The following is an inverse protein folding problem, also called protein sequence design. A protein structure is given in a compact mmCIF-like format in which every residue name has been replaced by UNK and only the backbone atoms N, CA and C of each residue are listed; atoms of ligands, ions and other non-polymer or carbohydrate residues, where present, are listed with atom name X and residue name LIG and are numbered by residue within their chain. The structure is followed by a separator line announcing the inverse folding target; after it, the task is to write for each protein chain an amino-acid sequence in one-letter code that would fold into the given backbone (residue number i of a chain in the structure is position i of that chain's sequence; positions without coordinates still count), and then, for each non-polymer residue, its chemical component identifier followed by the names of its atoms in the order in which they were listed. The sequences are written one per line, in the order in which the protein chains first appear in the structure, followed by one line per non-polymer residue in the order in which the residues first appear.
data_IF_943881814959
#
_entry.id   IF_943881814959
#
_cell.length_a   1.000
_cell.length_b   1.000
_cell.length_c   1.000
_cell.angle_alpha   90.00
_cell.angle_beta   90.00
_cell.angle_gamma   90.00
#
_symmetry.space_group_name_H-M   'P 1'
#
loop_
_entity.id
_entity.type
_entity.pdbx_description
1 polymer ?
#
# COMPACT_ATOMS: atom_id res chain seq x y z
N UNK A 1 2.60 -23.27 -9.68
CA UNK A 1 2.63 -22.33 -10.75
C UNK A 1 4.25 -22.08 -10.92
N UNK A 2 5.05 -22.20 -12.15
CA UNK A 2 6.46 -21.53 -12.15
C UNK A 2 6.26 -20.41 -12.96
N UNK A 3 6.50 -19.36 -11.75
CA UNK A 3 6.66 -17.25 -12.36
C UNK A 3 7.82 -17.30 -12.96
N UNK A 4 7.73 -16.68 -14.22
CA UNK A 4 8.43 -16.06 -15.15
C UNK A 4 9.51 -14.75 -14.42
N UNK A 5 11.20 -15.62 -14.88
CA UNK A 5 11.93 -14.55 -14.68
C UNK A 5 11.70 -12.79 -14.67
N UNK A 6 10.64 -12.56 -15.79
CA UNK A 6 10.91 -11.01 -15.84
C UNK A 6 9.60 -10.46 -14.58
N UNK A 7 8.69 -11.41 -14.24
CA UNK A 7 7.82 -11.35 -13.44
C UNK A 7 8.34 -10.89 -11.98
N UNK A 8 9.41 -11.27 -12.16
CA UNK A 8 10.45 -10.87 -10.59
C UNK A 8 10.75 -9.58 -10.46
N UNK A 9 11.47 -9.03 -11.52
CA UNK A 9 12.11 -7.44 -11.80
C UNK A 9 11.15 -6.63 -11.09
N UNK A 10 9.75 -6.45 -11.78
CA UNK A 10 8.81 -5.68 -11.06
C UNK A 10 7.66 -5.92 -9.80
N UNK A 11 8.69 -7.18 -8.75
CA UNK A 11 8.20 -7.27 -7.84
C UNK A 11 9.23 -6.91 -6.69
N UNK A 12 10.55 -6.98 -7.07
CA UNK A 12 11.71 -6.31 -6.80
C UNK A 12 11.33 -4.99 -6.67
N UNK A 13 11.00 -4.21 -7.71
CA UNK A 13 11.01 -2.75 -7.76
C UNK A 13 9.94 -2.32 -6.78
N UNK A 14 8.90 -2.94 -6.41
CA UNK A 14 7.88 -2.72 -5.14
C UNK A 14 8.10 -2.93 -3.94
N UNK A 15 9.29 -3.59 -3.73
CA UNK A 15 9.78 -4.12 -2.54
C UNK A 15 11.00 -3.27 -2.45
N UNK A 16 11.63 -2.71 -3.11
CA UNK A 16 12.95 -1.39 -3.10
C UNK A 16 11.93 -0.54 -3.01
N UNK A 17 10.30 -0.21 -3.43
CA UNK A 17 10.18 1.23 -3.24
C UNK A 17 9.42 1.75 -1.58
N UNK A 18 9.02 0.00 -0.90
CA UNK A 18 8.75 0.27 0.33
C UNK A 18 9.56 0.72 0.94
N UNK A 19 10.26 1.86 1.44
CA UNK A 19 11.74 2.16 1.98
C UNK A 19 11.56 2.98 3.51
N UNK A 20 11.47 2.35 4.43
CA UNK A 20 11.19 3.11 5.61
C UNK A 20 12.57 4.00 6.10
N UNK A 21 13.89 3.88 5.16
CA UNK A 21 14.86 4.78 5.88
C UNK A 21 14.56 5.91 4.88
N UNK A 22 14.01 5.77 3.68
CA UNK A 22 14.48 6.53 2.71
C UNK A 22 13.81 8.58 2.95
N UNK A 23 14.88 9.59 2.81
CA UNK A 23 14.55 10.74 3.09
C UNK A 23 13.66 11.49 3.55
N UNK A 24 12.46 11.16 2.50
CA UNK A 24 11.23 12.04 2.20
C UNK A 24 9.96 11.40 4.03
N UNK A 25 10.29 9.92 3.53
CA UNK A 25 10.09 8.95 4.82
C UNK A 25 10.31 9.51 6.08
N UNK A 26 11.32 9.47 6.47
CA UNK A 26 11.92 10.11 8.05
C UNK A 26 11.29 11.65 7.99
N UNK A 27 11.31 12.07 6.95
CA UNK A 27 10.99 13.87 6.82
C UNK A 27 9.48 13.62 7.15
N UNK A 28 8.92 13.38 6.78
CA UNK A 28 7.54 13.19 6.79
C UNK A 28 6.93 12.56 8.27
N UNK A 29 7.74 11.64 9.09
CA UNK A 29 7.62 11.08 10.10
C UNK A 29 8.30 12.19 11.34
N UNK A 30 8.78 12.83 11.35
CA UNK A 30 9.30 13.48 11.81
C UNK A 30 8.38 14.86 12.01
N UNK A 31 8.25 15.17 11.01
CA UNK A 31 6.86 16.71 10.55
C UNK A 31 5.73 16.09 10.91
N UNK A 32 5.29 15.01 11.07
CA UNK A 32 3.74 14.08 11.94
C UNK A 32 4.08 14.35 13.39
N UNK A 33 5.26 14.43 13.69
CA UNK A 33 5.71 14.32 15.07
C UNK A 33 5.17 12.92 15.75
N UNK A 34 4.79 11.78 14.47
CA UNK A 34 4.99 10.40 14.59
C UNK A 34 6.25 9.91 14.87
N UNK A 35 6.77 9.16 16.20
CA UNK A 35 7.51 8.64 16.89
C UNK A 35 8.68 7.63 16.13
N UNK A 36 9.37 7.51 15.69
CA UNK A 36 10.74 6.41 14.95
C UNK A 36 11.27 5.34 16.07
N UNK A 37 11.36 4.57 15.27
CA UNK A 37 12.19 3.43 16.10
C UNK A 37 13.79 4.24 16.52
N UNK A 38 14.01 3.86 17.16
CA UNK A 38 13.69 2.64 18.38
C UNK A 38 13.20 2.95 19.43
N UNK A 39 12.74 4.10 19.73
CA UNK A 39 11.65 4.35 20.62
C UNK A 39 9.82 3.51 20.26
N UNK A 40 9.70 2.64 20.96
CA UNK A 40 7.83 2.10 20.81
C UNK A 40 6.93 3.22 20.61
N UNK A 41 6.56 3.00 19.82
CA UNK A 41 5.00 4.00 19.78
C UNK A 41 3.99 3.60 20.38
N UNK A 42 3.91 4.92 21.61
CA UNK A 42 2.98 4.15 22.73
C UNK A 42 1.66 4.27 22.34
N UNK A 43 1.43 4.71 21.00
CA UNK A 43 0.04 4.72 20.54
C UNK A 43 0.10 4.81 18.91
N UNK A 44 -0.35 3.63 18.83
CA UNK A 44 -0.12 3.20 16.98
C UNK A 44 -1.16 4.03 16.49
N UNK A 45 -2.76 4.22 17.01
CA UNK A 45 -3.55 4.69 16.89
C UNK A 45 -3.45 6.41 16.16
N UNK A 46 -2.87 7.00 17.24
CA UNK A 46 -2.76 7.92 17.18
C UNK A 46 -1.46 8.73 16.25
N UNK A 47 -0.47 7.82 15.92
CA UNK A 47 0.85 7.52 14.93
C UNK A 47 0.11 7.95 13.09
N UNK A 48 -1.03 6.82 13.44
CA UNK A 48 -1.45 6.59 12.05
C UNK A 48 -2.38 8.18 11.88
N UNK A 49 -3.04 8.43 12.79
CA UNK A 49 -3.68 9.99 12.53
C UNK A 49 -2.81 10.97 12.68
N UNK A 50 -1.74 11.04 12.78
CA UNK A 50 -0.55 12.34 12.41
C UNK A 50 -0.31 11.78 10.96
N UNK A 51 0.08 10.42 11.07
CA UNK A 51 1.02 10.80 9.31
C UNK A 51 -0.38 11.01 8.22
N UNK A 52 -1.16 10.26 8.38
CA UNK A 52 -2.66 10.47 7.47
C UNK A 52 -2.93 12.47 7.69
N UNK A 53 -2.89 13.11 8.56
CA UNK A 53 -3.14 14.38 8.57
C UNK A 53 -2.01 15.10 7.31
N UNK A 54 -0.69 14.85 7.42
CA UNK A 54 0.31 15.25 6.61
C UNK A 54 -0.09 14.69 5.63
N UNK A 55 -0.34 13.77 4.93
CA UNK A 55 -0.70 12.80 3.82
C UNK A 55 -1.68 13.56 3.17
N UNK A 56 -2.96 13.88 4.04
CA UNK A 56 -3.96 14.80 3.16
C UNK A 56 -3.65 16.22 2.40
N UNK A 57 -2.09 16.43 2.60
CA UNK A 57 -2.05 17.67 2.32
C UNK A 57 -1.57 17.64 0.53
N UNK A 58 -1.61 16.28 0.55
CA UNK A 58 -0.95 15.86 -1.07
C UNK A 58 -2.31 15.46 -2.09
N UNK A 59 -2.07 16.37 -2.86
CA UNK A 59 -3.60 16.08 -4.01
C UNK A 59 -3.23 14.68 -4.79
N UNK A 60 -4.38 13.85 -4.73
CA UNK A 60 -4.26 12.38 -5.34
C UNK A 60 -4.41 13.06 -7.00
N UNK A 61 -3.67 12.21 -7.84
CA UNK A 61 -3.57 12.89 -9.01
C UNK A 61 -3.73 11.57 -9.94
N UNK A 62 -4.03 10.64 -9.55
CA UNK A 62 -4.47 9.62 -10.66
C UNK A 62 -3.99 7.96 -10.05
N UNK A 63 -3.95 7.08 -11.03
CA UNK A 63 -3.60 5.62 -11.19
C UNK A 63 -2.38 5.60 -11.81
N UNK A 64 -1.67 6.66 -12.37
CA UNK A 64 -0.52 7.00 -13.67
C UNK A 64 0.64 6.09 -12.65
N UNK A 65 1.09 5.03 -13.28
CA UNK A 65 2.69 4.45 -12.81
C UNK A 65 3.10 4.93 -11.98
N UNK A 66 4.92 4.49 -11.68
CA UNK A 66 4.83 4.85 -10.36
C UNK A 66 5.87 6.45 -10.21
N UNK A 67 5.70 6.78 -9.13
CA UNK A 67 6.34 8.01 -9.29
C UNK A 67 7.47 8.41 -7.91
N UNK A 68 8.47 9.11 -7.94
CA UNK A 68 9.28 9.32 -6.83
C UNK A 68 8.62 9.67 -5.79
N UNK A 69 9.19 9.44 -4.14
CA UNK A 69 8.55 9.99 -3.25
C UNK A 69 8.61 11.68 -2.91
N UNK A 70 9.78 11.94 -3.77
CA UNK A 70 10.22 13.74 -4.05
C UNK A 70 9.38 14.31 -4.80
N UNK A 71 8.74 13.49 -5.91
CA UNK A 71 7.12 14.22 -6.58
C UNK A 71 6.08 14.62 -5.64
N UNK A 72 5.82 13.60 -5.02
CA UNK A 72 4.57 13.67 -3.69
C UNK A 72 4.69 14.81 -2.89
N UNK A 73 6.48 14.94 -2.59
CA UNK A 73 6.38 15.84 -1.28
C UNK A 73 6.68 16.87 -1.89
N UNK A 74 7.47 17.33 -2.55
CA UNK A 74 8.05 18.28 -3.57
C UNK A 74 6.62 19.22 -3.88
N UNK A 75 6.15 18.40 -5.05
CA UNK A 75 5.12 19.39 -5.58
C UNK A 75 3.36 18.84 -5.01
N UNK A 76 2.99 18.21 -3.57
CA UNK A 76 2.36 18.16 -3.41
C UNK A 76 0.72 17.00 -4.24
N UNK A 77 1.76 16.22 -5.13
CA UNK A 77 0.56 15.38 -6.06
C UNK A 77 1.49 14.34 -6.49
N UNK A 78 0.16 13.13 -6.03
CA UNK A 78 0.75 11.92 -6.09
C UNK A 78 -0.22 10.94 -6.21
N UNK A 79 -0.15 9.97 -6.96
CA UNK A 79 -0.69 8.65 -7.18
C UNK A 79 -1.30 7.82 -6.18
N UNK A 80 -2.22 6.98 -6.29
CA UNK A 80 -2.25 5.55 -5.53
C UNK A 80 -1.20 5.12 -4.93
N UNK A 81 -0.37 4.56 -5.73
CA UNK A 81 1.12 4.00 -5.34
C UNK A 81 2.15 4.67 -4.55
N UNK A 82 2.40 5.40 -5.33
CA UNK A 82 3.39 6.24 -4.22
C UNK A 82 2.74 6.60 -3.09
N UNK A 83 1.24 7.51 -2.72
CA UNK A 83 0.87 7.75 -1.81
C UNK A 83 0.91 6.42 -0.88
N UNK A 84 0.04 5.62 -0.99
CA UNK A 84 0.24 4.27 -0.41
C UNK A 84 1.48 3.58 -0.25
N UNK A 85 2.45 3.36 -0.85
CA UNK A 85 3.79 3.30 -0.07
C UNK A 85 4.55 4.30 1.03
N UNK A 86 4.24 5.55 0.46
CA UNK A 86 4.63 6.63 1.05
C UNK A 86 4.69 6.43 2.78
N UNK A 87 2.99 6.15 2.57
CA UNK A 87 2.43 5.70 4.08
C UNK A 87 2.76 4.60 4.54
N UNK A 88 2.62 3.59 4.56
CA UNK A 88 3.46 2.29 4.63
C UNK A 88 5.43 2.21 5.02
N UNK A 89 5.94 2.68 3.88
CA UNK A 89 6.74 2.98 4.64
C UNK A 89 7.24 4.00 5.95
N UNK A 90 6.23 5.05 6.35
CA UNK A 90 6.37 5.88 7.67
C UNK A 90 5.51 5.03 8.76
N UNK A 91 5.02 4.22 8.72
CA UNK A 91 4.08 3.05 9.35
C UNK A 91 5.30 1.76 9.86
N UNK A 92 6.23 1.39 8.61
CA UNK A 92 7.14 0.69 9.19
C UNK A 92 8.28 1.46 9.55
N UNK A 93 8.73 2.32 9.40
CA UNK A 93 9.68 3.78 10.37
C UNK A 93 9.18 3.71 11.54
N UNK A 94 7.88 3.71 11.81
CA UNK A 94 7.26 3.88 12.91
C UNK A 94 7.13 2.37 13.88
N UNK A 95 8.07 1.21 13.41
CA UNK A 95 7.88 0.03 13.91
C UNK A 95 6.37 -0.87 13.93
N UNK A 96 5.53 -0.15 12.69
CA UNK A 96 4.56 -1.09 12.66
C UNK A 96 4.35 -1.95 11.41
N UNK A 97 5.77 -2.82 11.60
CA UNK A 97 5.98 -4.30 10.62
C UNK A 97 5.22 -4.63 10.17
N UNK A 98 3.76 -4.95 10.37
CA UNK A 98 2.62 -5.78 9.68
C UNK A 98 1.76 -4.84 8.46
N UNK A 99 1.98 -3.44 8.97
CA UNK A 99 1.51 -3.00 7.72
C UNK A 99 2.51 -3.06 6.13
N UNK A 100 1.58 -3.50 5.36
CA UNK A 100 1.66 -3.42 3.92
C UNK A 100 1.01 -2.41 2.79
N UNK A 101 1.63 -2.81 1.63
CA UNK A 101 1.02 -1.89 0.65
C UNK A 101 -0.19 -3.36 0.03
N UNK A 102 -1.32 -2.84 -0.48
CA UNK A 102 -2.17 -4.06 -1.01
C UNK A 102 -2.27 -3.64 -2.44
N UNK A 103 -2.31 -4.29 -3.59
CA UNK A 103 -2.46 -3.57 -5.13
C UNK A 103 -3.26 -4.89 -5.71
N UNK A 104 -3.97 -4.16 -6.49
CA UNK A 104 -5.37 -4.86 -7.50
C UNK A 104 -5.28 -4.18 -8.62
N UNK A 105 -5.38 -5.32 -9.51
CA UNK A 105 -5.66 -4.58 -10.55
C UNK A 105 -6.18 -5.73 -11.93
N UNK A 106 -6.84 -5.69 -12.72
CA UNK A 106 -7.41 -6.73 -13.88
C UNK A 106 -6.70 -7.24 -15.04
N UNK A 107 -6.94 -7.75 -15.77
CA UNK A 107 -6.40 -8.57 -16.96
C UNK A 107 -5.29 -10.05 -16.25
N UNK A 108 -5.19 -10.59 -17.63
CA UNK A 108 -4.04 -12.06 -17.26
C UNK A 108 -3.20 -11.51 -16.38
N UNK A 109 -3.06 -12.77 -15.26
CA UNK A 109 -1.70 -12.48 -14.75
C UNK A 109 -0.46 -12.24 -14.75
N UNK A 110 -0.27 -12.75 -16.16
CA UNK A 110 0.93 -12.78 -17.24
C UNK A 110 1.11 -11.28 -17.25
N UNK A 111 0.04 -10.32 -18.11
CA UNK A 111 0.75 -9.23 -18.07
C UNK A 111 0.83 -7.99 -17.01
N UNK A 112 -0.14 -8.10 -16.26
CA UNK A 112 -0.03 -7.29 -15.29
C UNK A 112 1.31 -7.27 -14.44
N UNK A 113 2.23 -8.27 -14.33
CA UNK A 113 3.81 -8.10 -14.19
C UNK A 113 4.71 -7.15 -15.19
N UNK A 114 4.29 -6.98 -16.24
CA UNK A 114 5.13 -6.56 -17.63
C UNK A 114 4.39 -4.83 -17.52
N UNK A 115 2.80 -5.19 -17.45
CA UNK A 115 2.32 -3.39 -17.26
C UNK A 115 2.70 -2.35 -15.88
N UNK A 116 3.02 -3.04 -15.28
CA UNK A 116 3.68 -2.00 -14.26
C UNK A 116 5.02 -1.14 -14.33
N UNK A 117 5.93 -1.15 -15.69
CA UNK A 117 6.68 -1.10 -15.95
C UNK A 117 6.91 -0.49 -17.05
N UNK A 118 5.97 -0.05 -18.07
CA UNK A 118 6.70 0.49 -19.61
C UNK A 118 5.08 1.41 -20.27
N UNK A 119 3.78 0.87 -20.03
CA UNK A 119 2.96 1.27 -21.53
C UNK A 119 1.83 2.46 -20.44
N UNK A 120 1.89 3.59 -20.81
CA UNK A 120 0.89 4.41 -20.16
C UNK A 120 -0.26 3.91 -20.51
N UNK A 121 -0.87 3.08 -21.25
CA UNK A 121 -1.76 2.65 -22.09
C UNK A 121 -3.48 2.16 -21.12
N UNK A 122 -2.52 0.59 -20.47
CA UNK A 122 -3.06 -0.67 -20.77
C UNK A 122 -3.37 -1.61 -19.16
N UNK A 123 -2.70 -0.61 -18.21
CA UNK A 123 -3.34 -1.57 -17.07
C UNK A 123 -3.33 -0.75 -15.84
N UNK A 124 -4.86 -0.36 -15.32
CA UNK A 124 -5.40 0.21 -14.18
C UNK A 124 -4.68 -0.89 -13.08
N UNK A 125 -3.81 -0.50 -12.57
CA UNK A 125 -3.67 -0.86 -11.15
C UNK A 125 -4.25 -0.19 -10.18
N UNK A 126 -4.27 -0.22 -8.97
CA UNK A 126 -4.98 0.52 -7.75
C UNK A 126 -4.16 -0.23 -6.87
N UNK A 127 -3.77 0.91 -6.09
CA UNK A 127 -3.01 0.24 -4.93
C UNK A 127 -3.39 1.55 -3.12
N UNK A 128 -3.37 0.62 -2.27
CA UNK A 128 -3.73 0.97 -0.79
C UNK A 128 -2.93 0.66 0.05
N UNK A 129 -2.77 1.80 1.61
CA UNK A 129 -1.90 0.75 2.18
C UNK A 129 -2.61 0.50 2.80
N UNK A 130 -2.14 -0.44 3.57
CA UNK A 130 -3.31 -1.49 5.12
C UNK A 130 -2.54 -0.83 6.25
N UNK A 131 -3.07 -0.28 6.98
CA UNK A 131 -2.15 -0.17 8.18
C UNK A 131 -2.91 -1.56 9.43
N UNK A 132 -1.66 -2.44 9.84
CA UNK A 132 -1.85 -3.23 10.89
C UNK A 132 -1.37 -2.38 11.74
N UNK A 133 -2.32 -2.21 13.10
CA UNK A 133 -2.08 -1.67 14.64
C UNK A 133 -2.41 -3.10 15.29
N UNK A 134 -1.11 -3.18 16.51
CA UNK A 134 -1.28 -4.02 17.24
C UNK A 134 -2.95 -4.22 18.26
N UNK A 135 -3.17 -4.66 18.08
CA UNK A 135 -4.67 -4.76 18.83
C UNK A 135 -5.50 -4.60 18.13
N UNK A 136 -5.67 -4.33 16.69
CA UNK A 136 -6.50 -3.52 16.18
C UNK A 136 -7.38 -4.21 14.83
N UNK A 137 -7.92 -4.17 14.23
CA UNK A 137 -8.46 -4.70 13.08
C UNK A 137 -7.68 -4.06 11.82
N UNK A 138 -7.17 -4.98 10.98
CA UNK A 138 -6.59 -4.14 9.94
C UNK A 138 -7.11 -3.14 9.35
N UNK A 139 -6.51 -2.31 8.80
CA UNK A 139 -7.00 -1.14 8.01
C UNK A 139 -7.23 -0.86 6.34
N UNK A 140 -7.78 -0.90 5.69
CA UNK A 140 -7.03 0.00 4.40
C UNK A 140 -7.80 1.51 4.21
N UNK A 141 -6.85 1.98 3.60
CA UNK A 141 -6.82 3.29 3.32
C UNK A 141 -6.88 3.89 2.20
N UNK A 142 -8.10 4.48 1.74
CA UNK A 142 -8.22 5.27 0.55
C UNK A 142 -7.64 6.15 0.27
N UNK A 143 -6.58 5.96 -1.15
CA UNK A 143 -5.33 7.30 -1.31
C UNK A 143 -6.27 8.61 -1.67
N UNK A 144 -7.37 8.31 -1.86
CA UNK A 144 -8.02 9.95 -2.58
C UNK A 144 -8.01 10.63 -1.47
N UNK A 145 -8.73 10.26 -0.71
CA UNK A 145 -9.28 10.42 0.92
C UNK A 145 -8.43 10.78 2.25
N UNK A 146 -7.60 9.45 2.35
CA UNK A 146 -6.62 9.26 3.32
C UNK A 146 -7.42 9.23 4.20
N UNK A 147 -8.31 8.06 4.18
CA UNK A 147 -9.02 8.01 5.32
C UNK A 147 -9.61 6.23 5.57
N UNK A 148 -9.48 6.06 7.02
CA UNK A 148 -8.82 4.53 7.47
C UNK A 148 -10.57 4.39 7.21
N UNK A 149 -10.63 2.84 6.71
CA UNK A 149 -11.62 2.05 6.75
C UNK A 149 -11.12 0.70 7.39
N UNK A 150 -12.08 0.47 7.78
CA UNK A 150 -11.83 -1.28 8.04
C UNK A 150 -11.93 -2.20 6.95
N UNK A 151 -11.10 -3.24 6.97
CA UNK A 151 -11.25 -3.79 5.76
C UNK A 151 -12.40 -4.85 5.41
N UNK A 152 -13.28 -4.60 6.52
CA UNK A 152 -14.46 -5.65 6.21
C UNK A 152 -14.78 -7.03 5.53
N UNK A 153 -15.28 -7.37 5.52
CA UNK A 153 -15.68 -8.76 5.49
C UNK A 153 -15.81 -8.88 3.60
N UNK A 154 -15.31 -10.36 3.18
CA UNK A 154 -15.03 -10.81 1.83
C UNK A 154 -15.67 -10.31 0.62
N UNK A 155 -17.06 -9.86 0.87
CA UNK A 155 -17.85 -9.47 0.32
C UNK A 155 -17.72 -7.63 -0.14
N UNK A 156 -17.58 -7.21 1.20
CA UNK A 156 -17.19 -5.53 1.18
C UNK A 156 -15.56 -5.34 0.70
N UNK A 157 -14.82 -5.88 0.80
CA UNK A 157 -13.81 -6.20 0.55
C UNK A 157 -13.42 -6.54 -0.92
N UNK A 158 -13.85 -7.35 -1.66
CA UNK A 158 -13.73 -7.65 -3.14
C UNK A 158 -15.06 -6.44 -4.05
N UNK A 159 -16.09 -5.80 -3.23
CA UNK A 159 -16.86 -5.04 -3.93
C UNK A 159 -15.90 -3.43 -4.06
N UNK A 160 -15.08 -3.47 -3.32
CA UNK A 160 -13.82 -2.09 -3.26
C UNK A 160 -13.00 -2.67 -3.88
N UNK A 161 -12.67 -3.62 -4.28
CA UNK A 161 -11.35 -3.84 -5.18
C UNK A 161 -11.91 -3.56 -6.50
N UNK A 162 -13.25 -4.57 -7.01
CA UNK A 162 -14.22 -4.23 -8.26
C UNK A 162 -14.32 -2.66 -8.57
N UNK A 163 -14.41 -1.84 -7.33
CA UNK A 163 -14.80 -0.52 -7.74
C UNK A 163 -13.84 0.31 -8.92
N UNK A 164 -12.44 0.06 -8.12
CA UNK A 164 -11.07 0.21 -8.71
C UNK A 164 -10.57 -0.17 -9.90
N UNK A 165 -10.95 -1.22 -10.16
CA UNK A 165 -10.61 -2.23 -11.05
C UNK A 165 -11.69 -2.90 -11.88
N UNK A 166 -13.11 -2.24 -12.35
CA UNK A 166 -13.96 -2.67 -13.15
C UNK A 166 -13.38 -3.80 -14.51
N UNK A 167 -13.13 -4.94 -13.75
CA UNK A 167 -12.75 -6.36 -14.45
C UNK A 167 -13.37 -7.32 -13.69
N UNK A 168 -13.49 -8.33 -14.70
CA UNK A 168 -14.08 -9.50 -14.70
C UNK A 168 -13.08 -10.72 -13.60
N UNK A 169 -11.88 -10.25 -13.38
CA UNK A 169 -11.11 -11.42 -12.88
C UNK A 169 -9.95 -10.35 -12.15
N UNK A 170 -9.74 -9.89 -11.05
CA UNK A 170 -8.91 -9.70 -9.74
C UNK A 170 -8.15 -10.15 -9.22
N UNK A 171 -6.88 -9.76 -9.40
CA UNK A 171 -5.62 -10.52 -8.87
C UNK A 171 -5.29 -9.29 -7.46
N UNK A 172 -4.78 -9.99 -6.37
CA UNK A 172 -4.24 -8.76 -5.38
C UNK A 172 -2.84 -9.32 -4.69
N UNK A 173 -2.18 -8.15 -4.67
CA UNK A 173 -0.77 -8.57 -4.01
C UNK A 173 -0.64 -7.79 -2.68
N UNK A 174 -0.01 -8.52 -2.12
CA UNK A 174 0.68 -7.81 -0.45
C UNK A 174 1.99 -7.59 -0.37
N UNK A 175 2.56 -6.32 -0.26
CA UNK A 175 3.67 -6.25 -0.25
C UNK A 175 4.23 -5.48 1.00
N UNK A 176 4.55 -6.27 2.04
CA UNK A 176 5.50 -6.16 3.22
C UNK A 176 7.13 -5.68 3.57
N UNK A 177 7.35 -5.42 4.55
CA UNK A 177 8.58 -4.36 4.48
C UNK A 177 9.51 -6.02 4.03
N UNK A 178 9.41 -6.96 3.88
CA UNK A 178 10.84 -8.32 3.25
C UNK A 178 9.92 -8.87 2.62
N UNK A 179 8.87 -9.17 2.15
CA UNK A 179 8.11 -10.12 1.89
C UNK A 179 6.70 -10.24 0.70
N UNK A 180 6.47 -10.83 -0.11
CA UNK A 180 5.48 -10.37 -1.01
C UNK A 180 4.16 -11.48 -1.20
N UNK A 181 3.10 -11.37 -1.12
CA UNK A 181 2.05 -12.68 -1.61
C UNK A 181 1.04 -12.06 -2.67
N UNK A 182 1.09 -13.01 -3.71
CA UNK A 182 0.02 -13.15 -4.66
C UNK A 182 -0.89 -13.62 -3.99
N UNK A 183 -2.73 -13.56 -4.61
CA UNK A 183 -3.52 -13.94 -4.76
C UNK A 183 -4.39 -14.24 -5.73
N UNK A 184 -4.92 -15.54 -6.13
CA UNK A 184 -5.81 -15.50 -7.31
C UNK A 184 -7.34 -14.87 -7.05
N UNK A 185 -7.76 -15.07 -5.36
CA UNK A 185 -8.66 -14.29 -5.08
C UNK A 185 -8.45 -13.46 -3.93
N UNK A 186 -9.79 -12.65 -3.83
CA UNK A 186 -9.78 -11.67 -3.00
C UNK A 186 -10.03 -11.88 -1.83
N UNK A 187 -10.92 -12.80 -1.52
CA UNK A 187 -11.64 -13.60 -0.24
C UNK A 187 -10.49 -14.15 0.09
N UNK A 188 -8.64 -14.80 -0.50
CA UNK A 188 -7.91 -14.99 0.42
C UNK A 188 -7.12 -13.91 0.49
N UNK A 189 -6.96 -13.24 -0.27
CA UNK A 189 -5.65 -12.07 -0.06
C UNK A 189 -7.03 -11.18 1.58
N UNK A 190 -8.36 -10.88 1.49
CA UNK A 190 -8.65 -10.67 3.05
C UNK A 190 -8.34 -11.01 4.27
N UNK A 191 -8.27 -12.82 4.09
CA UNK A 191 -8.30 -13.80 5.29
C UNK A 191 -6.92 -13.19 5.39
N UNK A 192 -6.11 -13.17 4.51
CA UNK A 192 -4.65 -13.00 5.01
C UNK A 192 -4.21 -11.58 5.77
N UNK A 193 -4.85 -10.87 5.39
CA UNK A 193 -4.68 -9.24 6.19
C UNK A 193 -5.10 -9.30 7.65
N UNK A 194 -6.50 -10.12 7.59
CA UNK A 194 -7.28 -10.32 8.91
C UNK A 194 -6.31 -10.89 10.01
N UNK A 195 -5.40 -11.96 9.37
CA UNK A 195 -4.91 -13.05 10.36
C UNK A 195 -3.63 -12.10 10.61
N UNK A 196 -3.13 -11.40 9.59
CA UNK A 196 -1.98 -10.44 9.87
C UNK A 196 -2.35 -9.25 11.41
N UNK A 197 -3.58 -9.13 11.70
CA UNK A 197 -3.95 -8.49 12.79
C UNK A 197 -4.16 -9.15 13.70
N UNK A 198 -4.40 -10.46 14.11
CA UNK A 198 -4.88 -11.42 14.86
C UNK A 198 -3.36 -12.09 15.63
N UNK A 199 -2.24 -11.88 14.68
CA UNK A 199 -0.43 -12.22 14.94
C UNK A 199 0.28 -11.41 15.36
N UNK A 200 0.25 -10.88 15.79
CA UNK A 200 0.94 -9.58 16.67
C UNK A 200 1.66 -9.52 18.07
#
# INVERSE_FOLDING_TARGET
MRLDPDRYGAVRQWLAFVDPQHPVVRRLVEEAGAGTEPEPVRDPSRTLDLLLRRLRAIRWVGTQGWEPFEKAWGMGEGNCITLSALLVSALLACGLRQSCVLVSGGGLLGQALVAVSSAKGLLTAHAWAVAVLPGSPALIIDPVRMVPEELGGPAAFSARLKLAAPVDQIWTMVFGAREFHLFAHPAACQAHLAGLAQGG
#
